data_IF_580557495055
#
_entry.id   IF_580557495055
#
_cell.length_a   1.000
_cell.length_b   1.000
_cell.length_c   1.000
_cell.angle_alpha   90.00
_cell.angle_beta   90.00
_cell.angle_gamma   90.00
#
_symmetry.space_group_name_H-M   'P 1'
#
loop_
_entity.id
_entity.type
_entity.pdbx_description
1 polymer ?
#
# COMPACT_ATOMS: atom_id res chain seq x y z
N UNK A 1 -11.78 30.84 18.36
CA UNK A 1 -11.62 29.53 18.42
C UNK A 1 -11.12 29.42 17.05
N UNK A 2 -9.31 29.30 17.04
CA UNK A 2 -8.44 28.80 16.12
C UNK A 2 -8.61 27.30 15.70
N UNK A 3 -9.29 27.31 14.61
CA UNK A 3 -9.37 25.94 14.02
C UNK A 3 -7.55 25.44 13.32
N UNK A 4 -6.97 25.07 13.92
CA UNK A 4 -5.76 24.32 13.58
C UNK A 4 -6.04 23.23 13.07
N UNK A 5 -5.83 23.60 11.73
CA UNK A 5 -5.85 22.32 10.36
C UNK A 5 -4.46 21.88 10.43
N UNK A 6 -4.38 20.42 10.99
CA UNK A 6 -3.49 19.86 11.24
C UNK A 6 -3.34 19.39 9.97
N UNK A 7 -2.30 19.88 8.87
CA UNK A 7 -2.11 19.44 7.54
C UNK A 7 -1.60 17.70 7.03
N UNK A 8 -2.22 16.55 6.80
CA UNK A 8 -1.22 15.44 7.21
C UNK A 8 0.32 15.50 6.13
N UNK A 9 0.93 15.18 6.71
CA UNK A 9 1.93 14.50 5.84
C UNK A 9 2.25 13.11 5.14
N UNK A 10 1.66 13.39 3.68
CA UNK A 10 1.75 12.61 2.68
C UNK A 10 2.84 12.28 2.12
N UNK A 11 3.23 11.09 2.18
CA UNK A 11 4.76 10.49 1.26
C UNK A 11 4.05 9.29 0.28
N UNK A 12 4.31 9.32 -0.71
CA UNK A 12 4.25 8.49 -1.65
C UNK A 12 5.42 7.61 -2.28
N UNK A 13 5.23 6.19 -2.80
CA UNK A 13 6.07 6.04 -3.66
C UNK A 13 5.67 5.38 -4.62
N UNK A 14 6.42 5.07 -6.33
CA UNK A 14 6.01 5.06 -7.32
C UNK A 14 7.17 3.78 -8.24
N UNK A 15 6.02 2.61 -8.18
CA UNK A 15 7.01 1.25 -9.30
C UNK A 15 5.88 1.33 -10.58
N UNK A 16 6.64 1.96 -11.40
CA UNK A 16 6.67 1.31 -12.84
C UNK A 16 7.19 0.34 -13.14
N UNK A 17 6.44 -0.33 -14.61
CA UNK A 17 7.07 -1.73 -15.05
C UNK A 17 6.91 -3.04 -14.44
N UNK A 18 5.79 -2.88 -13.74
CA UNK A 18 5.91 -4.25 -12.66
C UNK A 18 5.30 -5.43 -13.12
N UNK A 19 6.42 -6.49 -13.70
CA UNK A 19 5.28 -8.02 -14.24
C UNK A 19 4.25 -8.38 -14.11
N UNK A 20 3.23 -7.50 -13.99
CA UNK A 20 1.97 -8.19 -13.52
C UNK A 20 0.60 -7.66 -13.94
N UNK A 21 -0.38 -8.52 -14.05
CA UNK A 21 -1.31 -7.56 -14.87
C UNK A 21 -2.31 -6.84 -14.16
N UNK A 22 -2.76 -5.71 -13.98
CA UNK A 22 -3.38 -5.29 -13.43
C UNK A 22 -4.62 -5.34 -12.86
N UNK A 23 -5.36 -6.58 -12.80
CA UNK A 23 -6.73 -7.66 -12.15
C UNK A 23 -6.02 -8.09 -10.93
N UNK A 24 -4.62 -8.70 -11.12
CA UNK A 24 -3.99 -9.32 -9.79
C UNK A 24 -3.12 -8.03 -8.96
N UNK A 25 -3.24 -7.14 -9.24
CA UNK A 25 -2.44 -5.79 -8.34
C UNK A 25 -3.36 -5.12 -8.09
N UNK A 26 -4.69 -5.16 -8.21
CA UNK A 26 -5.91 -4.78 -7.88
C UNK A 26 -6.70 -5.40 -6.60
N UNK A 27 -6.59 -6.85 -7.27
CA UNK A 27 -7.29 -7.73 -5.85
C UNK A 27 -6.47 -7.75 -4.85
N UNK A 28 -5.37 -7.08 -4.34
CA UNK A 28 -4.26 -7.14 -3.76
C UNK A 28 -4.76 -5.50 -2.52
N UNK A 29 -4.45 -4.64 -3.81
CA UNK A 29 -4.71 -3.54 -3.11
C UNK A 29 -5.91 -2.78 -2.48
N UNK A 30 -6.91 -3.58 -3.36
CA UNK A 30 -8.56 -3.61 -2.62
C UNK A 30 -8.64 -3.78 -0.97
N UNK A 31 -7.91 -4.91 -0.90
CA UNK A 31 -7.58 -5.56 0.49
C UNK A 31 -7.19 -4.57 1.87
N UNK A 32 -5.98 -3.51 1.25
CA UNK A 32 -5.33 -2.93 2.07
C UNK A 32 -5.57 -1.66 2.07
N UNK A 33 -6.50 -1.08 1.12
CA UNK A 33 -6.95 0.27 1.02
C UNK A 33 -7.32 1.01 2.27
N UNK A 34 -6.95 1.58 2.79
CA UNK A 34 -8.04 2.31 3.93
C UNK A 34 -7.67 1.72 5.13
N UNK A 35 -6.54 0.71 5.63
CA UNK A 35 -5.78 -0.08 6.35
C UNK A 35 -4.74 0.61 7.58
N UNK A 36 -4.52 0.41 8.41
CA UNK A 36 -3.54 1.13 9.23
C UNK A 36 -2.03 0.50 8.48
N UNK A 37 -0.47 1.07 8.35
CA UNK A 37 0.75 0.47 8.12
C UNK A 37 0.49 -0.89 8.33
N UNK A 38 0.53 -1.34 9.55
CA UNK A 38 0.66 -2.42 10.40
C UNK A 38 -0.06 -3.35 10.11
N UNK A 39 -1.44 -3.19 9.74
CA UNK A 39 -2.13 -3.81 9.37
C UNK A 39 -1.89 -4.44 7.57
N UNK A 40 -1.66 -3.44 7.02
CA UNK A 40 -1.06 -3.58 5.72
C UNK A 40 -0.13 -4.69 5.78
N UNK A 41 0.90 -4.52 6.29
CA UNK A 41 2.36 -5.21 6.43
C UNK A 41 1.47 -6.92 6.45
N UNK A 42 0.70 -6.89 7.77
CA UNK A 42 0.04 -8.40 8.09
C UNK A 42 -0.33 -8.59 6.86
N UNK A 43 -1.52 -8.13 6.13
CA UNK A 43 -2.05 -8.48 5.21
C UNK A 43 -0.94 -9.15 4.02
N UNK A 44 -0.02 -8.25 3.67
CA UNK A 44 0.39 -8.57 2.38
C UNK A 44 1.41 -9.93 2.88
N UNK A 45 2.21 -10.40 4.10
CA UNK A 45 2.88 -10.76 4.66
C UNK A 45 2.26 -12.81 4.50
N UNK A 46 0.50 -12.12 5.31
CA UNK A 46 -0.20 -13.81 5.06
C UNK A 46 -0.91 -14.19 4.12
N UNK A 47 -0.96 -13.33 2.86
CA UNK A 47 -1.40 -13.61 1.63
C UNK A 47 -0.70 -14.80 0.51
N UNK A 48 -1.50 -15.78 -0.10
CA UNK A 48 -0.56 -16.52 -0.66
C UNK A 48 -1.07 -15.98 -2.49
N UNK A 49 -0.58 -14.79 -2.57
CA UNK A 49 -0.53 -13.89 -3.87
C UNK A 49 0.95 -13.83 -4.16
N UNK A 50 1.53 -13.93 -5.03
CA UNK A 50 3.00 -13.32 -5.55
C UNK A 50 2.86 -11.90 -5.76
N UNK A 51 1.47 -11.23 -5.95
CA UNK A 51 1.35 -9.86 -6.07
C UNK A 51 1.82 -9.27 -4.82
N UNK A 52 1.71 -10.04 -3.50
CA UNK A 52 2.06 -9.04 -2.38
C UNK A 52 3.36 -8.18 -2.35
N UNK A 53 4.30 -9.27 -3.07
CA UNK A 53 5.85 -9.14 -2.95
C UNK A 53 5.91 -7.34 -3.55
N UNK A 54 5.78 -7.37 -5.14
CA UNK A 54 6.02 -5.83 -5.32
C UNK A 54 5.41 -4.74 -4.81
N UNK A 55 3.79 -4.99 -4.08
CA UNK A 55 3.54 -4.01 -3.48
C UNK A 55 3.88 -3.61 -1.93
N UNK A 56 4.18 -5.22 -1.35
CA UNK A 56 4.75 -4.70 -0.13
C UNK A 56 6.17 -3.74 -0.02
N UNK A 57 6.86 -4.59 -1.35
CA UNK A 57 8.27 -3.66 -1.60
C UNK A 57 8.14 -1.82 -1.44
N UNK A 58 6.64 -1.51 -2.03
CA UNK A 58 6.11 0.30 -2.61
C UNK A 58 5.65 0.67 -1.28
N UNK A 59 5.14 -0.20 -0.35
CA UNK A 59 4.54 0.41 0.70
C UNK A 59 6.26 0.61 1.88
N UNK A 60 6.75 -0.41 1.81
CA UNK A 60 7.71 -0.27 2.74
C UNK A 60 9.01 0.49 1.88
N UNK A 61 9.12 1.73 1.04
CA UNK A 61 9.37 2.52 0.48
C UNK A 61 8.85 3.84 0.44
N UNK A 62 7.55 3.51 0.81
CA UNK A 62 6.63 5.12 0.95
C UNK A 62 6.65 5.25 2.43
N UNK A 63 6.93 4.40 3.66
CA UNK A 63 6.70 4.63 4.96
C UNK A 63 7.98 5.20 4.89
#
# INVERSE_FOLDING_TARGET
MIRIIKKKVEVSALGQHICMSAHKARRVIDQIRGRSYEETLMILELMPYRACYPILKLVYSAA
#
